data_IF_464124761829
#
_entry.id   IF_464124761829
#
_cell.length_a   1.000
_cell.length_b   1.000
_cell.length_c   1.000
_cell.angle_alpha   90.00
_cell.angle_beta   90.00
_cell.angle_gamma   90.00
#
_symmetry.space_group_name_H-M   'P 1'
#
loop_
_entity.id
_entity.type
_entity.pdbx_description
1 polymer ?
#
# COMPACT_ATOMS: atom_id res chain seq x y z
N UNK A 1 -10.52 -29.28 8.69
CA UNK A 1 -9.57 -29.42 7.67
C UNK A 1 -8.63 -28.22 7.53
N UNK A 2 -7.44 -28.69 8.72
CA UNK A 2 -6.29 -27.83 8.64
C UNK A 2 -5.90 -27.61 7.08
N UNK A 3 -6.15 -26.28 6.69
CA UNK A 3 -5.62 -25.97 5.31
C UNK A 3 -3.72 -25.79 4.85
N UNK A 4 -3.36 -26.33 5.40
CA UNK A 4 -1.89 -26.12 5.86
C UNK A 4 -1.12 -28.33 5.50
N UNK A 5 -0.58 -27.73 4.81
CA UNK A 5 0.56 -29.22 4.62
C UNK A 5 1.17 -30.08 6.05
N UNK A 6 1.47 -30.81 6.23
CA UNK A 6 2.09 -31.10 7.23
C UNK A 6 3.82 -30.34 7.47
N UNK A 7 3.86 -29.38 7.85
CA UNK A 7 5.30 -28.78 7.71
C UNK A 7 5.19 -27.03 7.09
N UNK A 8 4.24 -26.92 6.45
CA UNK A 8 3.89 -25.31 6.09
C UNK A 8 3.17 -24.73 7.43
N UNK A 9 4.32 -23.74 7.92
CA UNK A 9 3.53 -23.28 8.81
C UNK A 9 3.64 -21.73 8.47
N UNK A 10 2.41 -21.20 8.37
CA UNK A 10 2.65 -19.43 7.25
C UNK A 10 3.66 -18.59 8.29
N UNK A 11 4.47 -17.84 7.63
CA UNK A 11 5.68 -17.21 8.64
C UNK A 11 6.33 -17.25 9.52
N UNK A 12 7.00 -18.39 8.98
CA UNK A 12 7.86 -19.29 10.05
C UNK A 12 9.27 -18.77 10.21
N UNK A 13 9.79 -18.13 11.02
CA UNK A 13 10.62 -17.38 11.35
C UNK A 13 10.72 -16.06 11.52
N UNK A 14 9.34 -15.32 10.70
CA UNK A 14 9.31 -13.87 10.66
C UNK A 14 8.23 -13.79 12.51
N UNK A 15 9.31 -12.43 12.64
CA UNK A 15 8.95 -11.36 14.09
C UNK A 15 7.95 -10.94 14.02
N UNK A 16 7.00 -10.96 14.59
CA UNK A 16 5.50 -9.68 14.56
C UNK A 16 5.67 -9.15 16.17
N UNK A 17 7.16 -8.98 16.32
CA UNK A 17 7.15 -7.57 17.81
C UNK A 17 7.21 -6.77 16.77
N UNK A 18 6.31 -5.62 17.18
CA UNK A 18 6.41 -3.95 16.76
C UNK A 18 6.48 -4.28 15.20
N UNK A 19 5.13 -4.90 14.80
CA UNK A 19 4.96 -5.55 13.37
C UNK A 19 3.58 -4.42 13.25
N UNK A 20 2.41 -4.58 14.57
CA UNK A 20 1.36 -3.51 13.79
C UNK A 20 1.69 -2.29 14.39
N UNK A 21 1.44 -0.76 14.50
CA UNK A 21 1.21 0.76 14.96
C UNK A 21 -0.40 0.39 15.31
N UNK A 22 -0.81 0.08 16.70
CA UNK A 22 -2.06 -0.23 17.03
C UNK A 22 -2.53 1.11 18.09
N UNK A 23 -2.22 2.25 16.99
CA UNK A 23 -2.92 3.59 17.69
C UNK A 23 -4.10 3.48 17.73
N UNK A 24 -5.02 4.91 18.63
CA UNK A 24 -6.55 4.86 18.34
C UNK A 24 -7.16 4.79 16.60
N UNK A 25 -6.64 5.40 15.83
CA UNK A 25 -7.45 5.25 14.80
C UNK A 25 -7.18 3.76 14.34
N UNK A 26 -6.17 3.28 14.16
CA UNK A 26 -6.18 1.78 13.59
C UNK A 26 -7.15 0.95 14.36
N UNK A 27 -7.04 0.84 16.00
CA UNK A 27 -7.77 -0.04 16.35
C UNK A 27 -9.28 0.68 16.45
N UNK A 28 -9.78 1.40 15.74
CA UNK A 28 -11.22 2.19 15.22
C UNK A 28 -11.84 1.72 14.04
N UNK A 29 -10.83 1.66 13.18
CA UNK A 29 -10.95 2.00 11.97
C UNK A 29 -10.74 0.22 11.29
N UNK A 30 -10.14 -0.25 11.82
CA UNK A 30 -9.64 -1.42 11.14
C UNK A 30 -9.69 -2.65 11.97
N UNK A 31 -9.18 -2.94 13.20
CA UNK A 31 -9.06 -3.75 13.81
C UNK A 31 -10.72 -4.37 14.48
N UNK A 32 -10.75 -5.44 14.31
CA UNK A 32 -11.93 -6.44 14.99
C UNK A 32 -11.19 -7.96 15.71
N UNK A 33 -12.45 -8.43 16.22
CA UNK A 33 -11.92 -9.83 17.16
C UNK A 33 -11.15 -10.68 16.14
N UNK A 34 -10.92 -11.40 16.45
CA UNK A 34 -9.93 -12.29 16.22
C UNK A 34 -11.66 -13.40 15.13
N UNK A 35 -10.89 -13.96 13.49
CA UNK A 35 -12.20 -14.25 13.65
C UNK A 35 -12.61 -15.87 13.50
N UNK A 36 -13.81 -16.12 13.66
CA UNK A 36 -14.48 -17.60 13.76
C UNK A 36 -14.15 -18.30 12.21
N UNK A 37 -14.04 -19.34 12.53
CA UNK A 37 -13.87 -20.53 11.46
C UNK A 37 -15.62 -20.45 10.33
N UNK A 38 -16.33 -19.96 11.10
CA UNK A 38 -17.81 -19.38 10.70
C UNK A 38 -17.94 -18.18 9.70
N UNK A 39 -17.15 -17.37 10.14
CA UNK A 39 -16.96 -15.70 9.64
C UNK A 39 -15.98 -16.16 8.44
N UNK A 40 -15.21 -16.37 8.68
CA UNK A 40 -13.95 -16.57 7.32
C UNK A 40 -15.09 -17.40 6.00
N UNK A 41 -15.61 -18.72 6.26
CA UNK A 41 -16.40 -19.12 5.51
C UNK A 41 -17.32 -18.63 4.63
N UNK A 42 -18.13 -17.55 5.50
CA UNK A 42 -19.39 -16.42 5.53
C UNK A 42 -18.51 -15.57 4.26
N UNK A 43 -17.87 -15.08 5.00
CA UNK A 43 -16.55 -13.90 3.88
C UNK A 43 -15.98 -14.55 2.57
N UNK A 44 -15.32 -15.66 2.99
CA UNK A 44 -15.10 -16.51 1.48
C UNK A 44 -16.15 -16.67 0.68
N UNK A 45 -17.37 -17.00 1.06
CA UNK A 45 -18.97 -17.40 0.20
C UNK A 45 -19.15 -16.37 -0.44
N UNK A 46 -18.98 -15.06 0.23
CA UNK A 46 -19.68 -13.74 -0.09
C UNK A 46 -18.67 -13.00 -1.18
N UNK A 47 -17.14 -13.22 -1.02
CA UNK A 47 -16.48 -12.67 -2.23
C UNK A 47 -16.27 -13.67 -3.32
N UNK A 48 -16.05 -15.17 -3.12
CA UNK A 48 -16.20 -15.99 -4.23
C UNK A 48 -14.32 -16.71 -4.20
N UNK A 49 -14.18 -16.25 -3.04
CA UNK A 49 -12.80 -16.67 -3.07
C UNK A 49 -12.48 -17.26 -1.75
N UNK A 50 -11.50 -18.50 -1.76
CA UNK A 50 -10.59 -19.18 -0.58
C UNK A 50 -9.44 -18.13 -0.41
N UNK A 51 -9.45 -17.29 1.26
CA UNK A 51 -8.45 -16.85 1.44
C UNK A 51 -6.92 -17.87 1.90
N UNK A 52 -6.12 -16.85 1.37
CA UNK A 52 -4.81 -17.64 1.74
C UNK A 52 -4.91 -18.28 3.14
N UNK A 53 -3.82 -19.41 3.61
CA UNK A 53 -3.78 -19.68 4.46
C UNK A 53 -2.91 -19.14 5.43
N UNK A 54 -2.17 -18.16 4.91
CA UNK A 54 -1.22 -17.05 5.50
C UNK A 54 -2.29 -15.68 5.54
N UNK A 55 -3.28 -15.17 5.05
CA UNK A 55 -4.32 -14.28 5.59
C UNK A 55 -4.80 -14.87 6.58
N UNK A 56 -5.55 -16.15 6.54
CA UNK A 56 -6.17 -16.73 7.96
C UNK A 56 -5.01 -16.47 8.97
N UNK A 57 -4.07 -17.18 9.10
CA UNK A 57 -3.61 -17.21 10.28
C UNK A 57 -3.08 -15.99 10.69
N UNK A 58 -2.49 -14.58 9.59
CA UNK A 58 -2.30 -13.51 10.25
C UNK A 58 -3.71 -12.53 10.97
N UNK A 59 -4.58 -12.63 10.74
CA UNK A 59 -6.15 -12.31 10.78
C UNK A 59 -6.02 -12.98 12.19
N UNK A 60 -6.18 -14.39 12.13
CA UNK A 60 -6.50 -14.69 13.67
C UNK A 60 -5.87 -14.39 14.79
N UNK A 61 -4.09 -14.08 14.18
CA UNK A 61 -3.85 -13.14 15.61
C UNK A 61 -3.68 -11.99 15.83
N UNK A 62 -4.22 -10.96 14.47
CA UNK A 62 -4.54 -9.68 14.40
C UNK A 62 -5.45 -9.38 13.65
N UNK A 63 -6.43 -9.47 13.70
CA UNK A 63 -7.90 -9.30 12.68
C UNK A 63 -8.03 -7.67 11.93
N UNK A 64 -7.15 -7.14 11.03
CA UNK A 64 -7.05 -6.01 10.45
C UNK A 64 -6.03 -5.84 11.31
N UNK A 65 -5.55 -4.12 10.36
CA UNK A 65 -4.69 -2.70 11.40
C UNK A 65 -3.87 -2.32 10.31
N UNK A 66 -3.20 -1.29 11.09
CA UNK A 66 -1.85 -0.82 10.10
C UNK A 66 -0.63 -1.00 10.84
N UNK A 67 -0.01 -1.93 9.71
CA UNK A 67 1.29 -1.56 10.07
C UNK A 67 2.31 -0.79 9.69
N UNK A 68 3.29 -1.18 11.17
CA UNK A 68 4.60 0.00 11.25
C UNK A 68 5.57 -0.22 9.68
N UNK A 69 5.88 -0.64 9.23
CA UNK A 69 6.30 -0.96 7.90
C UNK A 69 5.40 -0.77 7.12
N UNK A 70 4.92 0.26 5.89
CA UNK A 70 4.19 0.46 4.71
C UNK A 70 4.39 0.74 3.44
N UNK A 71 5.66 0.55 3.30
CA UNK A 71 6.29 0.55 2.22
C UNK A 71 6.57 -1.34 1.40
N UNK A 72 6.63 -1.20 0.32
CA UNK A 72 7.30 -2.57 -0.67
C UNK A 72 7.50 -2.52 -2.09
N UNK A 73 8.70 -2.46 -2.12
CA UNK A 73 9.46 -2.16 -3.36
C UNK A 73 9.00 -2.78 -4.75
N UNK A 74 8.61 -1.87 -6.10
CA UNK A 74 8.22 -2.52 -7.08
C UNK A 74 9.46 -2.46 -8.17
N UNK A 75 9.33 -2.90 -8.97
CA UNK A 75 10.34 -3.35 -10.27
C UNK A 75 9.56 -2.39 -11.01
N UNK A 76 8.73 -1.41 -11.17
CA UNK A 76 8.14 -0.69 -12.06
C UNK A 76 7.40 0.89 -11.41
N UNK A 77 7.66 2.16 -12.07
CA UNK A 77 6.88 2.92 -11.47
C UNK A 77 5.80 2.91 -10.82
N UNK A 78 5.08 3.12 -10.43
CA UNK A 78 3.48 3.99 -10.18
C UNK A 78 2.54 5.17 -10.57
N UNK A 79 2.16 5.52 -10.53
CA UNK A 79 1.14 6.90 -10.58
C UNK A 79 1.79 7.56 -9.17
N UNK A 80 2.24 7.04 -7.95
CA UNK A 80 2.81 7.79 -6.71
C UNK A 80 4.45 7.29 -6.06
N UNK A 81 4.91 6.48 -6.96
CA UNK A 81 6.12 6.81 -7.09
C UNK A 81 7.09 5.32 -7.90
N UNK A 82 8.32 5.97 -7.82
CA UNK A 82 9.02 5.30 -8.75
C UNK A 82 10.04 3.81 -8.45
N UNK A 83 9.79 3.37 -7.66
CA UNK A 83 10.19 2.41 -6.98
C UNK A 83 9.70 1.34 -5.52
N UNK A 84 8.80 2.06 -5.32
CA UNK A 84 8.01 1.38 -4.37
C UNK A 84 6.05 1.72 -4.26
N UNK A 85 5.43 1.01 -3.58
CA UNK A 85 4.12 1.45 -3.43
C UNK A 85 4.65 1.24 -1.69
N UNK A 86 3.31 2.48 -1.02
CA UNK A 86 2.79 2.87 -0.31
C UNK A 86 1.19 2.16 0.32
N UNK A 87 1.21 1.07 0.99
CA UNK A 87 -0.29 1.11 1.95
C UNK A 87 -0.38 2.04 3.01
N UNK A 88 -2.15 2.08 3.47
CA UNK A 88 -2.17 2.70 4.88
C UNK A 88 -2.62 1.55 5.91
N UNK A 89 -3.45 0.35 5.41
CA UNK A 89 -3.90 -0.58 6.49
C UNK A 89 -4.21 -1.95 5.48
N UNK A 90 -4.44 -3.10 6.11
CA UNK A 90 -4.42 -4.27 6.01
C UNK A 90 -6.41 -4.21 6.58
N UNK A 91 -6.65 -4.93 5.50
CA UNK A 91 -8.49 -5.00 6.14
C UNK A 91 -8.40 -6.31 6.47
N UNK A 92 -9.13 -6.57 8.19
CA UNK A 92 -9.65 -7.24 8.80
C UNK A 92 -10.50 -8.90 7.74
N UNK A 93 -10.58 -9.41 8.14
CA UNK A 93 -11.86 -10.37 7.53
C UNK A 93 -13.21 -10.29 8.28
N UNK A 94 -14.11 -9.69 7.99
CA UNK A 94 -15.20 -9.27 8.62
C UNK A 94 -15.96 -8.12 7.64
N UNK A 95 -17.44 -7.49 8.29
CA UNK A 95 -18.05 -6.57 7.95
C UNK A 95 -18.09 -5.08 8.96
N UNK A 96 -18.00 -5.48 10.06
CA UNK A 96 -17.89 -4.79 10.75
C UNK A 96 -17.40 -3.54 10.87
N UNK A 97 -16.29 -3.17 10.43
CA UNK A 97 -15.50 -1.96 10.17
C UNK A 97 -15.53 -1.71 8.46
N UNK A 98 -15.42 -0.16 8.38
CA UNK A 98 -15.03 0.35 6.94
C UNK A 98 -14.06 -0.30 6.36
N UNK A 99 -12.94 -0.28 7.04
CA UNK A 99 -11.88 -1.23 6.15
C UNK A 99 -11.55 -2.47 6.44
N UNK A 100 -12.61 -3.58 5.71
CA UNK A 100 -12.66 -5.11 6.07
C UNK A 100 -12.58 -5.33 4.84
N UNK A 101 -12.45 -6.92 4.65
CA UNK A 101 -12.99 -7.48 3.24
C UNK A 101 -14.39 -7.16 2.75
N UNK A 102 -15.19 -7.44 3.93
CA UNK A 102 -17.00 -7.20 3.47
C UNK A 102 -17.33 -5.63 4.04
N UNK A 103 -16.48 -4.90 4.47
CA UNK A 103 -17.12 -3.49 4.73
C UNK A 103 -17.28 -2.57 4.06
N UNK A 104 -17.85 -1.80 4.33
CA UNK A 104 -18.38 -0.74 3.92
C UNK A 104 -17.34 -0.18 2.44
N UNK A 105 -16.11 0.56 2.99
CA UNK A 105 -14.85 0.50 2.17
C UNK A 105 -14.35 -0.81 1.40
N UNK A 106 -14.68 -1.77 1.84
CA UNK A 106 -13.94 -3.61 1.47
C UNK A 106 -14.24 -3.58 -0.20
N UNK A 107 -13.91 -4.64 -0.25
CA UNK A 107 -13.04 -5.15 -1.53
C UNK A 107 -14.63 -5.14 -2.43
N UNK A 108 -15.49 -5.57 -2.17
CA UNK A 108 -17.10 -5.25 -2.98
C UNK A 108 -17.05 -3.58 -3.70
N UNK A 109 -17.49 -2.90 -2.85
CA UNK A 109 -17.10 -1.36 -3.11
C UNK A 109 -16.25 -0.91 -3.83
N UNK A 110 -14.40 -1.18 -3.64
CA UNK A 110 -14.14 -0.78 -4.55
C UNK A 110 -14.05 -1.14 -6.34
N UNK A 111 -14.88 -2.85 -6.67
CA UNK A 111 -14.85 -3.54 -7.87
C UNK A 111 -16.52 -2.36 -7.97
N UNK A 112 -17.34 -2.10 -7.42
CA UNK A 112 -18.89 -2.19 -7.72
C UNK A 112 -18.99 -0.62 -7.91
N UNK A 113 -18.20 0.32 -6.81
CA UNK A 113 -18.71 1.54 -7.47
C UNK A 113 -17.15 2.31 -7.84
N UNK A 114 -16.30 1.95 -7.16
CA UNK A 114 -14.78 2.65 -8.08
C UNK A 114 -14.63 1.88 -9.29
N UNK A 115 -14.83 0.95 -9.58
CA UNK A 115 -14.79 0.18 -10.96
C UNK A 115 -13.37 -0.41 -11.13
N UNK A 116 -12.81 -1.12 -9.92
CA UNK A 116 -11.24 -1.55 -9.79
C UNK A 116 -11.59 -2.75 -10.64
N UNK A 117 -10.98 -3.42 -10.99
CA UNK A 117 -10.85 -5.03 -12.14
C UNK A 117 -11.47 -5.78 -10.87
N UNK A 118 -12.41 -7.14 -11.16
CA UNK A 118 -12.88 -8.04 -10.68
C UNK A 118 -11.52 -9.18 -10.54
N UNK A 119 -10.57 -9.07 -10.26
CA UNK A 119 -9.09 -10.15 -10.13
C UNK A 119 -9.08 -10.57 -9.00
N UNK A 120 -9.38 -10.12 -8.12
CA UNK A 120 -9.44 -11.31 -6.80
C UNK A 120 -10.56 -10.07 -5.86
N UNK A 121 -9.68 -9.79 -4.72
CA UNK A 121 -9.96 -9.01 -3.28
C UNK A 121 -9.04 -8.16 -3.00
N UNK A 122 -9.27 -6.85 -2.79
CA UNK A 122 -8.75 -5.78 -2.20
C UNK A 122 -8.76 -5.92 -1.00
N UNK A 123 -7.40 -6.02 -0.50
CA UNK A 123 -7.14 -6.56 1.06
C UNK A 123 -6.02 -5.34 1.38
N UNK A 124 -6.04 -3.96 0.56
CA UNK A 124 -5.17 -3.18 1.56
C UNK A 124 -5.78 -1.88 0.74
N UNK A 125 -5.71 -0.76 1.60
CA UNK A 125 -6.18 0.76 0.91
C UNK A 125 -4.91 1.75 1.18
N UNK A 126 -4.48 2.67 0.37
CA UNK A 126 -3.33 3.24 0.41
C UNK A 126 -3.74 4.86 0.81
N UNK A 127 -2.28 5.47 0.75
CA UNK A 127 -2.48 7.01 1.40
C UNK A 127 -3.31 7.44 0.33
N UNK A 128 -3.38 7.31 -1.32
CA UNK A 128 -4.38 7.99 -2.14
C UNK A 128 -5.81 8.51 -2.33
N UNK A 129 -6.41 7.94 -0.49
CA UNK A 129 -7.77 7.65 -0.60
C UNK A 129 -8.47 6.87 -1.80
N UNK A 130 -8.19 5.75 -2.00
CA UNK A 130 -9.04 4.97 -2.75
C UNK A 130 -8.57 4.93 -4.66
N UNK A 131 -7.24 5.74 -4.88
CA UNK A 131 -6.85 5.93 -5.74
C UNK A 131 -5.99 5.20 -6.20
N UNK A 132 -5.56 4.19 -5.40
CA UNK A 132 -4.74 2.80 -5.67
C UNK A 132 -5.22 2.27 -4.65
N UNK A 133 -5.01 0.77 -5.01
CA UNK A 133 -5.37 -0.30 -3.62
C UNK A 133 -4.60 -1.37 -3.77
N UNK A 134 -4.24 -2.33 -3.02
CA UNK A 134 -3.45 -4.00 -3.07
C UNK A 134 -4.47 -4.90 -3.43
N UNK A 135 -4.42 -5.82 -4.03
CA UNK A 135 -5.64 -7.59 -4.59
C UNK A 135 -4.33 -7.96 -4.52
N UNK A 136 -5.55 -9.20 -4.04
CA UNK A 136 -5.01 -10.25 -3.82
C UNK A 136 -5.59 -11.00 -5.71
N UNK A 137 -4.40 -11.34 -6.59
CA UNK A 137 -4.91 -11.60 -7.30
C UNK A 137 -5.45 -13.63 -7.84
N UNK A 138 -6.01 -13.51 -8.18
CA UNK A 138 -6.61 -14.68 -8.26
C UNK A 138 -7.04 -15.04 -10.10
N UNK A 139 -6.33 -14.27 -11.03
CA UNK A 139 -6.55 -14.70 -12.26
C UNK A 139 -5.58 -16.08 -12.79
N UNK A 140 -4.59 -16.02 -11.92
CA UNK A 140 -3.51 -17.03 -12.74
C UNK A 140 -3.63 -18.17 -12.14
N UNK A 141 -4.22 -18.54 -10.54
CA UNK A 141 -4.72 -19.22 -9.83
C UNK A 141 -5.68 -20.26 -9.67
N UNK A 142 -6.88 -19.06 -9.96
CA UNK A 142 -8.31 -19.37 -9.75
C UNK A 142 -8.85 -19.18 -8.28
N UNK A 143 -10.21 -19.07 -8.09
CA UNK A 143 -10.72 -18.92 -7.34
C UNK A 143 -10.14 -20.06 -5.66
N UNK A 144 -9.69 -21.16 -5.79
CA UNK A 144 -9.09 -21.85 -4.80
C UNK A 144 -7.98 -21.59 -4.40
N UNK A 145 -7.08 -21.25 -5.43
CA UNK A 145 -5.28 -21.05 -5.52
C UNK A 145 -5.19 -20.05 -4.56
N UNK A 146 -3.61 -20.05 -4.88
CA UNK A 146 -2.56 -19.20 -3.62
C UNK A 146 -2.55 -17.57 -4.61
N UNK A 147 -3.22 -16.93 -4.33
CA UNK A 147 -3.48 -15.61 -5.25
C UNK A 147 -1.90 -15.50 -5.35
N UNK A 148 -1.01 -14.18 -6.02
CA UNK A 148 -0.31 -13.19 -5.93
C UNK A 148 -0.85 -11.94 -5.15
N UNK A 149 0.08 -10.84 -5.07
CA UNK A 149 -0.33 -9.75 -4.56
C UNK A 149 -0.07 -8.77 -5.67
N UNK A 150 -0.72 -7.97 -6.03
CA UNK A 150 -0.45 -6.89 -6.90
C UNK A 150 -1.33 -5.60 -6.68
N UNK A 151 -0.51 -4.68 -6.88
CA UNK A 151 -1.19 -3.27 -6.89
C UNK A 151 -1.86 -2.90 -8.17
N UNK A 152 -2.51 -1.61 -8.07
CA UNK A 152 -3.78 -1.37 -8.83
C UNK A 152 -3.77 -0.15 -9.08
N UNK A 153 -3.30 0.77 -9.78
CA UNK A 153 -3.49 2.19 -9.91
C UNK A 153 -4.33 2.73 -10.82
N UNK A 154 -5.80 3.46 -10.39
CA UNK A 154 -6.62 3.93 -11.01
C UNK A 154 -6.08 5.16 -11.32
N UNK A 155 -5.10 5.80 -11.25
CA UNK A 155 -4.79 6.98 -12.00
C UNK A 155 -4.24 6.65 -13.07
N UNK A 156 -3.21 5.72 -13.23
CA UNK A 156 -3.17 4.73 -14.78
C UNK A 156 -4.13 3.97 -15.65
N UNK A 157 -5.30 4.03 -15.39
CA UNK A 157 -6.08 3.22 -16.27
C UNK A 157 -6.42 1.86 -15.44
N UNK A 158 -5.71 1.88 -13.99
CA UNK A 158 -5.65 0.66 -13.26
C UNK A 158 -4.66 -0.06 -13.42
N UNK A 159 -3.28 0.20 -14.09
CA UNK A 159 -2.80 -0.56 -14.31
C UNK A 159 -2.13 -1.44 -13.10
N UNK A 160 -1.76 -2.71 -13.05
CA UNK A 160 -1.49 -4.08 -12.26
C UNK A 160 0.15 -4.04 -12.29
N UNK A 161 0.78 -3.92 -11.00
CA UNK A 161 1.75 -4.47 -11.42
C UNK A 161 2.19 -5.21 -9.84
N UNK A 162 2.33 -6.12 -10.53
CA UNK A 162 2.76 -7.71 -9.75
C UNK A 162 3.81 -6.83 -8.38
N UNK A 163 3.83 -7.12 -7.56
CA UNK A 163 4.56 -7.09 -5.77
C UNK A 163 5.32 -8.07 -5.47
N UNK A 164 4.11 -9.19 -5.17
CA UNK A 164 4.76 -10.60 -4.69
C UNK A 164 4.24 -11.65 -4.99
N UNK A 165 4.77 -13.11 -4.85
CA UNK A 165 3.77 -14.17 -5.40
C UNK A 165 3.07 -14.70 -4.37
N UNK A 166 3.22 -14.38 -3.06
CA UNK A 166 2.24 -14.37 -2.30
C UNK A 166 2.22 -13.27 -1.21
N UNK A 167 0.60 -13.61 0.06
CA UNK A 167 0.44 -12.75 0.79
C UNK A 167 1.59 -13.17 1.77
N UNK A 168 1.98 -14.06 2.15
CA UNK A 168 3.23 -14.31 3.15
C UNK A 168 4.39 -13.16 3.00
N UNK A 169 4.95 -13.52 1.20
CA UNK A 169 6.27 -12.73 0.70
C UNK A 169 6.12 -11.10 0.67
N UNK A 170 4.47 -10.62 0.40
CA UNK A 170 3.74 -9.31 0.51
C UNK A 170 4.45 -8.60 2.44
N UNK A 171 3.98 -9.56 3.07
CA UNK A 171 4.10 -9.08 4.54
C UNK A 171 5.49 -9.34 4.97
N UNK A 172 6.56 -10.39 4.58
CA UNK A 172 7.18 -10.43 5.07
C UNK A 172 8.51 -9.05 4.53
N UNK A 173 8.23 -9.04 3.34
CA UNK A 173 8.96 -8.42 2.57
C UNK A 173 8.02 -6.55 2.60
N UNK A 174 7.84 -5.89 3.75
CA UNK A 174 7.23 -4.52 4.06
C UNK A 174 8.48 -3.88 5.01
N UNK A 175 8.72 -2.85 4.21
CA UNK A 175 9.98 -1.88 4.64
C UNK A 175 9.07 -0.72 4.96
N UNK A 176 10.16 -0.16 6.04
CA UNK A 176 9.70 1.46 6.47
C UNK A 176 10.01 2.52 5.38
N UNK A 177 9.14 3.42 5.66
CA UNK A 177 9.12 4.28 4.57
C UNK A 177 10.38 4.92 4.74
N UNK A 178 11.13 5.24 5.85
CA UNK A 178 12.50 5.79 5.19
C UNK A 178 13.56 5.22 4.44
N UNK A 179 13.38 4.22 4.64
CA UNK A 179 13.92 3.27 3.35
C UNK A 179 14.02 4.32 1.78
N UNK A 180 12.63 4.93 1.77
CA UNK A 180 12.80 5.86 0.32
C UNK A 180 12.84 6.96 0.33
N UNK A 181 13.17 7.61 1.68
CA UNK A 181 12.99 9.15 2.02
C UNK A 181 14.59 9.75 1.90
N UNK A 182 15.39 8.60 1.28
CA UNK A 182 17.07 8.98 1.51
C UNK A 182 17.64 9.32 -0.36
N UNK A 183 16.48 9.93 -0.99
CA UNK A 183 16.82 10.30 -2.23
C UNK A 183 16.30 11.44 -2.94
N UNK A 184 15.93 12.08 -2.00
CA UNK A 184 15.82 13.52 -2.04
C UNK A 184 16.61 14.54 -2.11
N UNK A 185 17.74 13.95 -1.10
CA UNK A 185 19.03 15.24 -0.57
C UNK A 185 20.17 15.30 -1.68
N UNK A 186 19.88 14.81 -2.42
CA UNK A 186 20.96 14.75 -3.84
C UNK A 186 21.43 15.38 -5.00
N UNK A 187 19.85 16.43 -4.88
CA UNK A 187 19.86 17.47 -6.28
C UNK A 187 20.22 19.16 -5.99
N UNK A 188 21.05 19.32 -4.36
CA UNK A 188 21.22 20.47 -4.53
C UNK A 188 22.82 21.07 -4.36
N UNK A 189 23.26 20.34 -5.01
CA UNK A 189 24.52 20.84 -5.33
C UNK A 189 24.98 22.04 -6.57
N UNK A 190 25.00 23.34 -5.41
CA UNK A 190 26.15 24.32 -6.30
C UNK A 190 25.86 24.39 -7.90
N UNK A 191 24.89 25.72 -8.15
CA UNK A 191 25.78 26.80 -9.27
C UNK A 191 25.66 27.93 -8.41
N UNK A 192 26.24 28.29 -7.55
CA UNK A 192 27.34 29.66 -7.07
C UNK A 192 28.56 29.91 -8.30
N UNK A 193 28.26 30.50 -9.22
CA UNK A 193 29.12 31.08 -9.88
C UNK A 193 28.67 32.29 -9.69
N UNK A 194 30.00 32.80 -8.94
CA UNK A 194 30.31 34.19 -8.75
C UNK A 194 30.68 34.74 -9.78
N UNK A 195 30.72 35.92 -10.88
CA UNK A 195 30.84 36.85 -11.57
C UNK A 195 31.23 38.39 -11.18
N UNK A 196 31.97 38.48 -10.55
CA UNK A 196 32.50 39.75 -9.57
C UNK A 196 33.36 40.38 -10.96
N UNK A 197 33.02 41.73 -11.37
CA UNK A 197 33.89 42.73 -11.62
C UNK A 197 33.36 43.13 -13.19
N UNK A 198 32.74 44.50 -13.31
CA UNK A 198 34.36 45.75 -13.54
C UNK A 198 33.68 47.11 -13.48
N UNK A 199 34.35 47.77 -12.29
CA UNK A 199 33.78 49.39 -12.41
C UNK A 199 34.41 49.69 -13.80
N UNK A 200 34.17 51.06 -14.10
CA UNK A 200 34.66 51.97 -14.46
C UNK A 200 33.90 53.15 -14.71
N UNK A 201 33.85 54.27 -14.40
CA UNK A 201 33.73 55.76 -14.43
C UNK A 201 33.25 56.31 -15.56
N UNK A 202 32.75 57.34 -15.08
CA UNK A 202 32.83 59.10 -15.82
C UNK A 202 31.82 59.60 -16.27
N UNK A 203 31.17 60.58 -15.76
CA UNK A 203 31.09 61.89 -15.98
C UNK A 203 30.40 62.38 -17.17
N UNK A 204 29.57 63.25 -16.11
CA UNK A 204 29.24 64.62 -16.76
C UNK A 204 27.69 64.83 -17.30
N UNK A 205 27.47 65.62 -16.49
CA UNK A 205 26.62 67.10 -17.28
C UNK A 205 26.08 67.72 -18.70
N UNK A 206 25.19 68.11 -18.35
CA UNK A 206 24.63 69.58 -18.29
C UNK A 206 23.19 70.08 -19.28
N UNK A 207 22.32 70.63 -17.67
CA UNK A 207 21.31 71.47 -18.07
C UNK A 207 20.14 71.60 -19.04
N UNK A 208 19.49 72.31 -18.36
CA UNK A 208 18.64 73.27 -18.66
C UNK A 208 17.48 72.81 -19.63
N UNK A 209 16.57 73.39 -19.01
CA UNK A 209 15.47 74.51 -19.11
C UNK A 209 14.17 74.27 -20.09
N UNK A 210 13.16 74.79 -19.37
CA UNK A 210 12.09 75.46 -19.89
C UNK A 210 11.43 74.64 -21.23
N UNK A 211 10.28 74.51 -20.79
CA UNK A 211 8.61 75.67 -20.55
C UNK A 211 7.42 74.28 -20.55
#
# INVERSE_FOLDING_TARGET
>A
KTRFAPGDTPFEGFDFTDFWDDDEYALKEYVSEPPSDELIASVEEELGYKLPASYICLMKQHNGGIPANTCYPSDEPTSWADDHIAITGIFGIGREKDYSLCGKLGSRFMIDEWEYPAIGIAICDCPSAGHDMIFLDYRDCGPQGEPAVVHVDQENDYKITRLADSFEEFICGLENESVYDMDEDDDNEDDDTDEEADQDSRSEEHTSELQ
#
